data_IF_822217498568
#
_entry.id   IF_822217498568
#
_cell.length_a   1.000
_cell.length_b   1.000
_cell.length_c   1.000
_cell.angle_alpha   90.00
_cell.angle_beta   90.00
_cell.angle_gamma   90.00
#
_symmetry.space_group_name_H-M   'P 1'
#
loop_
_entity.id
_entity.type
_entity.pdbx_description
1 polymer ?
#
# COMPACT_ATOMS: atom_id res chain seq x y z
N UNK A 1 31.96 17.26 -16.38
CA UNK A 1 31.14 15.85 -16.96
C UNK A 1 31.09 15.00 -15.58
N UNK A 2 30.16 14.90 -15.81
CA UNK A 2 29.98 12.84 -15.44
C UNK A 2 28.95 12.36 -16.28
N UNK A 3 29.67 11.31 -16.24
CA UNK A 3 29.22 10.35 -17.53
C UNK A 3 27.73 9.82 -17.29
N UNK A 4 26.94 9.46 -18.58
CA UNK A 4 26.19 8.68 -18.94
C UNK A 4 26.19 7.39 -18.85
N UNK A 5 25.19 6.70 -18.37
CA UNK A 5 24.61 4.97 -18.12
C UNK A 5 23.91 4.87 -18.49
N UNK A 6 23.30 4.36 -20.10
CA UNK A 6 22.47 3.14 -20.07
C UNK A 6 21.09 2.94 -20.52
N UNK A 7 21.04 3.32 -22.03
CA UNK A 7 20.01 3.13 -23.26
C UNK A 7 20.24 1.87 -22.88
N UNK A 8 18.81 1.30 -22.64
CA UNK A 8 18.14 -0.37 -23.15
C UNK A 8 16.87 -0.45 -23.88
N UNK A 9 16.93 -0.60 -24.85
CA UNK A 9 16.07 -0.86 -26.03
C UNK A 9 14.49 -1.21 -25.54
N UNK A 10 14.00 -0.37 -27.11
CA UNK A 10 12.54 -0.50 -26.73
C UNK A 10 12.23 -1.81 -27.35
N UNK A 11 11.29 -2.81 -26.97
CA UNK A 11 10.68 -3.60 -27.63
C UNK A 11 9.26 -4.19 -27.26
N UNK A 12 8.27 -3.53 -27.88
CA UNK A 12 7.02 -3.83 -27.85
C UNK A 12 6.00 -3.54 -26.39
N UNK A 13 5.57 -2.80 -26.14
CA UNK A 13 4.29 -1.91 -25.10
C UNK A 13 3.13 -2.19 -25.10
N UNK A 14 2.76 -3.44 -24.71
CA UNK A 14 1.46 -3.78 -23.82
C UNK A 14 1.19 -2.73 -22.84
N UNK A 15 0.05 -2.61 -22.27
CA UNK A 15 -0.27 -1.58 -21.47
C UNK A 15 -0.13 -2.64 -20.03
N UNK A 16 -0.04 -3.61 -19.98
CA UNK A 16 0.69 -4.54 -18.56
C UNK A 16 2.02 -4.20 -18.35
N UNK A 17 2.83 -3.10 -19.16
CA UNK A 17 4.15 -2.44 -18.81
C UNK A 17 4.34 -1.38 -17.67
N UNK A 18 3.26 -1.09 -17.13
CA UNK A 18 2.97 -0.21 -16.09
C UNK A 18 2.86 -0.22 -14.59
N UNK A 19 3.55 -1.65 -14.35
CA UNK A 19 4.05 -1.88 -13.18
C UNK A 19 5.11 -1.22 -13.49
N UNK A 20 5.62 -0.37 -13.23
CA UNK A 20 7.33 0.39 -13.13
C UNK A 20 7.46 -0.47 -11.57
N UNK A 21 8.82 -1.06 -11.78
CA UNK A 21 9.46 -1.77 -10.57
C UNK A 21 9.36 -1.34 -9.11
N UNK A 22 8.52 -1.77 -8.32
CA UNK A 22 8.30 -1.15 -7.20
C UNK A 22 8.98 -1.90 -6.29
N UNK A 23 9.71 -1.48 -5.57
CA UNK A 23 11.23 -1.89 -5.19
C UNK A 23 10.59 -2.72 -4.01
N UNK A 24 8.96 -2.30 -3.42
CA UNK A 24 8.35 -2.95 -2.63
C UNK A 24 7.94 -4.92 -3.01
N UNK A 25 8.34 -5.03 -4.84
CA UNK A 25 7.96 -5.91 -5.26
C UNK A 25 9.27 -6.57 -5.23
N UNK A 26 9.31 -8.04 -5.04
CA UNK A 26 10.86 -8.92 -6.14
C UNK A 26 10.22 -9.70 -6.93
N UNK A 27 10.69 -10.08 -8.00
CA UNK A 27 9.77 -10.45 -9.20
C UNK A 27 10.80 -11.50 -9.22
N UNK A 28 9.80 -12.79 -9.18
CA UNK A 28 10.54 -14.04 -9.59
C UNK A 28 10.27 -14.20 -11.32
N UNK A 29 11.43 -15.08 -11.55
CA UNK A 29 11.66 -15.18 -13.17
C UNK A 29 11.08 -16.46 -13.11
N UNK A 30 9.71 -16.33 -14.38
CA UNK A 30 9.07 -17.85 -15.02
C UNK A 30 9.77 -18.63 -15.31
N UNK A 31 9.26 -19.96 -15.18
CA UNK A 31 10.07 -21.17 -15.25
C UNK A 31 8.57 -22.26 -16.33
N UNK A 32 9.39 -23.39 -16.48
CA UNK A 32 8.51 -23.74 -17.41
C UNK A 32 8.21 -24.75 -16.54
N UNK A 33 8.24 -25.03 -15.50
CA UNK A 33 7.46 -25.71 -14.42
C UNK A 33 6.68 -25.29 -13.64
N UNK A 34 6.11 -23.76 -14.11
CA UNK A 34 5.67 -23.26 -13.55
C UNK A 34 5.34 -22.69 -11.69
N UNK A 35 7.05 -23.28 -11.16
CA UNK A 35 7.00 -23.41 -9.98
C UNK A 35 7.50 -21.87 -9.26
N UNK A 36 6.86 -20.36 -10.03
CA UNK A 36 6.96 -19.45 -9.21
C UNK A 36 6.64 -19.24 -7.85
N UNK A 37 5.62 -20.05 -7.50
CA UNK A 37 4.62 -19.65 -6.28
C UNK A 37 5.45 -20.41 -5.03
N UNK A 38 6.06 -21.54 -5.05
CA UNK A 38 7.10 -22.09 -4.30
C UNK A 38 8.50 -21.50 -4.17
N UNK A 39 8.85 -20.85 -5.04
CA UNK A 39 10.29 -19.88 -5.25
C UNK A 39 9.58 -18.76 -4.44
N UNK A 40 8.71 -17.73 -4.58
CA UNK A 40 8.41 -16.74 -4.01
C UNK A 40 8.08 -17.19 -2.35
N UNK A 41 7.39 -18.25 -2.19
CA UNK A 41 7.61 -18.82 -0.85
C UNK A 41 8.88 -18.52 -0.09
N UNK A 42 9.99 -19.21 -1.13
CA UNK A 42 10.95 -19.53 -0.66
C UNK A 42 12.14 -17.50 0.02
N UNK A 43 11.99 -17.38 -1.34
CA UNK A 43 12.49 -15.99 -1.34
C UNK A 43 11.27 -14.50 0.05
N UNK A 44 10.05 -15.18 0.18
CA UNK A 44 9.48 -14.31 1.45
C UNK A 44 10.05 -14.82 2.53
N UNK A 45 10.41 -16.16 2.85
CA UNK A 45 10.79 -16.89 4.04
C UNK A 45 12.02 -16.34 4.33
N UNK A 46 13.64 -16.41 3.50
CA UNK A 46 14.52 -16.02 3.80
C UNK A 46 14.35 -14.21 3.97
N UNK A 47 13.80 -13.28 3.31
CA UNK A 47 13.43 -12.36 3.72
C UNK A 47 12.99 -11.81 4.97
N UNK A 48 11.64 -12.57 5.22
CA UNK A 48 11.48 -12.73 7.09
C UNK A 48 12.38 -13.24 8.08
N UNK A 49 13.27 -14.05 7.56
CA UNK A 49 13.99 -14.64 8.57
C UNK A 49 15.84 -13.68 8.33
N UNK A 50 15.69 -12.99 7.27
CA UNK A 50 16.54 -12.06 7.40
C UNK A 50 17.84 -12.26 6.41
N UNK A 51 18.21 -13.81 6.43
CA UNK A 51 18.87 -14.97 5.80
C UNK A 51 19.78 -14.58 4.68
N UNK A 52 20.45 -13.28 4.75
CA UNK A 52 21.10 -12.77 3.63
C UNK A 52 22.33 -13.97 2.68
N UNK A 53 22.49 -15.19 3.49
CA UNK A 53 22.92 -16.24 2.52
C UNK A 53 22.55 -17.02 1.67
N UNK A 54 21.04 -17.41 2.27
CA UNK A 54 20.12 -17.98 1.35
C UNK A 54 19.86 -16.99 0.01
N UNK A 55 19.19 -15.89 0.42
CA UNK A 55 19.22 -14.98 -0.57
C UNK A 55 19.86 -15.03 -1.53
N UNK A 56 21.26 -14.52 -0.82
CA UNK A 56 22.05 -14.51 -2.27
C UNK A 56 22.14 -15.76 -3.34
N UNK A 57 22.17 -16.96 -2.40
CA UNK A 57 22.72 -18.91 -3.50
C UNK A 57 21.60 -18.77 -4.27
N UNK A 58 20.08 -18.20 -3.69
CA UNK A 58 19.32 -18.31 -4.65
C UNK A 58 18.95 -17.20 -5.85
N UNK A 59 19.41 -15.98 -5.71
CA UNK A 59 19.84 -15.54 -6.75
C UNK A 59 20.91 -15.55 -7.49
N UNK A 60 22.13 -15.95 -7.58
CA UNK A 60 22.57 -16.68 -8.43
C UNK A 60 22.03 -17.72 -9.61
N UNK A 61 21.66 -16.92 -10.37
CA UNK A 61 20.86 -17.78 -11.77
C UNK A 61 22.00 -18.87 -12.30
N UNK A 62 23.57 -18.56 -12.48
CA UNK A 62 24.55 -20.05 -12.43
C UNK A 62 23.87 -20.99 -11.73
N UNK A 63 23.04 -20.81 -10.49
CA UNK A 63 22.89 -22.36 -9.85
C UNK A 63 21.60 -22.79 -9.83
N UNK A 64 21.29 -23.79 -9.68
CA UNK A 64 19.71 -24.63 -9.55
C UNK A 64 19.17 -24.06 -8.58
N UNK A 65 20.49 -23.68 -7.53
CA UNK A 65 19.50 -23.71 -5.84
C UNK A 65 18.35 -23.52 -5.73
N UNK A 66 17.74 -22.71 -6.25
CA UNK A 66 16.12 -21.96 -6.10
C UNK A 66 15.28 -23.08 -6.58
N UNK A 67 15.60 -23.34 -7.41
CA UNK A 67 14.77 -24.48 -8.33
C UNK A 67 14.47 -25.82 -7.49
N UNK A 68 16.30 -26.63 -7.42
CA UNK A 68 16.09 -27.50 -6.59
C UNK A 68 15.21 -27.39 -5.40
N UNK A 69 15.69 -26.24 -4.33
CA UNK A 69 14.90 -25.94 -3.05
C UNK A 69 13.45 -25.74 -3.13
N UNK A 70 12.65 -25.56 -4.39
CA UNK A 70 11.25 -25.50 -4.61
C UNK A 70 10.82 -26.81 -5.22
N UNK A 71 11.60 -27.59 -5.97
CA UNK A 71 11.18 -28.97 -5.80
C UNK A 71 11.37 -30.03 -4.27
N UNK A 72 11.73 -29.32 -3.56
CA UNK A 72 11.86 -29.89 -2.32
C UNK A 72 11.05 -29.62 -1.78
N UNK A 73 10.98 -28.59 -1.87
CA UNK A 73 9.40 -27.75 -0.94
C UNK A 73 8.29 -28.32 -1.33
N UNK A 74 7.96 -28.42 -2.95
CA UNK A 74 6.80 -29.32 -2.74
C UNK A 74 6.67 -30.46 -2.66
N UNK A 75 7.57 -31.81 -3.03
CA UNK A 75 7.63 -33.15 -2.43
C UNK A 75 7.84 -33.40 -0.75
N UNK A 76 8.25 -32.07 0.35
CA UNK A 76 8.52 -32.28 1.62
C UNK A 76 6.52 -32.03 2.25
N UNK A 77 5.94 -30.62 1.37
CA UNK A 77 4.62 -30.42 1.55
C UNK A 77 3.88 -31.19 1.01
N UNK A 78 3.78 -32.38 0.34
CA UNK A 78 2.90 -33.26 -0.79
C UNK A 78 2.21 -32.67 -1.84
N UNK A 79 2.97 -31.46 -2.13
CA UNK A 79 1.79 -30.96 -3.29
C UNK A 79 2.63 -31.53 -4.39
N UNK A 80 1.96 -31.93 -5.44
CA UNK A 80 2.59 -31.78 -6.91
C UNK A 80 3.26 -30.76 -7.83
N UNK A 81 4.41 -31.41 -8.32
CA UNK A 81 4.90 -30.21 -8.91
C UNK A 81 3.97 -29.51 -10.16
N UNK A 82 4.15 -28.41 -10.11
CA UNK A 82 3.77 -27.37 -11.57
C UNK A 82 2.72 -26.09 -10.76
N UNK A 83 1.89 -25.42 -11.51
CA UNK A 83 1.68 -24.24 -11.41
C UNK A 83 0.76 -24.12 -9.74
N UNK A 84 0.72 -23.51 -9.24
CA UNK A 84 0.24 -23.71 -8.01
C UNK A 84 -1.07 -22.87 -7.54
N UNK A 85 -2.55 -22.74 -7.23
CA UNK A 85 -3.98 -22.49 -7.11
C UNK A 85 -3.98 -21.99 -5.49
N UNK A 86 -4.79 -21.62 -4.82
CA UNK A 86 -5.05 -20.95 -3.33
C UNK A 86 -5.08 -22.70 -2.73
N UNK A 87 -5.76 -23.74 -3.10
CA UNK A 87 -5.35 -25.05 -2.59
C UNK A 87 -3.71 -25.41 -2.47
N UNK A 88 -3.28 -25.57 -3.29
CA UNK A 88 -1.59 -26.02 -2.87
C UNK A 88 -0.99 -24.90 -2.17
N UNK A 89 -1.24 -23.93 -1.94
CA UNK A 89 -0.92 -22.69 -1.06
C UNK A 89 -1.61 -22.59 0.43
N UNK A 90 -2.67 -23.21 0.78
CA UNK A 90 -3.01 -23.97 2.21
C UNK A 90 -2.16 -25.09 2.14
N UNK A 91 -1.42 -26.30 1.50
CA UNK A 91 -0.73 -26.89 2.27
C UNK A 91 0.47 -26.29 2.74
N UNK A 92 1.09 -25.57 1.30
CA UNK A 92 1.86 -25.06 2.05
C UNK A 92 1.92 -24.12 3.67
N UNK A 93 1.20 -23.65 3.77
CA UNK A 93 0.74 -22.83 4.70
C UNK A 93 0.60 -23.71 6.12
N UNK A 94 0.39 -25.15 5.78
CA UNK A 94 0.11 -26.30 6.50
C UNK A 94 1.67 -27.02 6.88
N UNK A 95 2.67 -27.18 6.11
CA UNK A 95 3.38 -27.63 6.17
C UNK A 95 4.56 -26.44 6.63
N UNK A 96 4.87 -25.27 6.25
CA UNK A 96 5.68 -24.22 6.94
C UNK A 96 5.21 -23.42 8.19
N UNK A 97 4.16 -24.02 8.87
CA UNK A 97 3.44 -23.14 9.69
C UNK A 97 3.74 -21.52 9.69
N UNK A 98 3.28 -21.08 8.69
CA UNK A 98 3.52 -19.91 8.13
C UNK A 98 2.04 -19.19 7.87
N UNK A 99 1.38 -17.83 7.64
CA UNK A 99 0.39 -17.41 7.33
C UNK A 99 0.87 -16.61 6.08
N UNK A 100 0.17 -17.08 5.16
CA UNK A 100 0.34 -16.84 3.51
C UNK A 100 -0.57 -15.59 2.96
N UNK A 101 -0.55 -14.99 2.84
CA UNK A 101 -1.45 -13.96 2.15
C UNK A 101 -1.02 -13.35 0.61
N UNK A 102 -2.07 -13.66 0.11
CA UNK A 102 -1.89 -13.07 -1.53
C UNK A 102 -2.50 -12.03 -1.75
N UNK A 103 -2.27 -11.22 -2.16
CA UNK A 103 -2.59 -10.08 -3.24
C UNK A 103 -2.80 -9.90 -4.59
N UNK A 104 -4.03 -10.39 -4.83
CA UNK A 104 -4.38 -10.30 -6.45
C UNK A 104 -4.13 -8.97 -7.18
N UNK A 105 -3.55 -8.89 -8.36
CA UNK A 105 -4.57 -7.70 -9.46
C UNK A 105 -5.60 -7.72 -10.15
N UNK A 106 -5.86 -8.88 -10.44
CA UNK A 106 -7.54 -9.29 -10.68
C UNK A 106 -8.21 -8.75 -10.01
N UNK A 107 -7.90 -8.72 -8.31
CA UNK A 107 -9.13 -8.30 -7.22
C UNK A 107 -8.93 -6.78 -6.91
N UNK A 108 -7.95 -6.23 -7.95
CA UNK A 108 -8.00 -4.57 -8.19
C UNK A 108 -7.26 -4.44 -6.82
N UNK A 109 -5.99 -5.23 -6.65
CA UNK A 109 -4.60 -5.22 -5.36
C UNK A 109 -5.17 -5.69 -4.16
N UNK A 110 -6.34 -6.11 -4.02
CA UNK A 110 -7.09 -6.30 -2.77
C UNK A 110 -6.65 -7.66 -2.59
N UNK A 111 -6.67 -8.57 -1.18
CA UNK A 111 -6.33 -9.70 -0.49
C UNK A 111 -7.42 -10.97 -1.43
N UNK A 112 -7.07 -11.59 -2.03
CA UNK A 112 -7.45 -12.47 -2.65
C UNK A 112 -7.83 -13.77 -1.91
N UNK A 113 -6.44 -14.44 -0.82
CA UNK A 113 -6.79 -15.36 -0.65
C UNK A 113 -5.82 -14.89 0.88
N UNK A 114 -6.44 -15.23 2.66
CA UNK A 114 -5.75 -15.00 3.76
C UNK A 114 -5.62 -16.45 4.17
N UNK A 115 -4.16 -17.28 4.12
CA UNK A 115 -4.06 -18.60 5.10
C UNK A 115 -4.47 -17.68 6.33
N UNK A 116 -4.63 -19.19 7.49
CA UNK A 116 -4.83 -19.22 9.18
C UNK A 116 -4.14 -18.58 9.91
N UNK A 117 -4.28 -17.89 10.53
CA UNK A 117 -3.43 -16.95 11.71
C UNK A 117 -2.23 -17.83 11.91
N UNK A 118 -1.34 -17.26 12.02
CA UNK A 118 0.03 -17.79 12.42
C UNK A 118 0.69 -16.80 12.89
N UNK A 119 2.06 -17.31 13.56
CA UNK A 119 3.06 -15.87 14.39
C UNK A 119 3.90 -15.39 13.41
N UNK A 120 3.93 -15.80 11.83
CA UNK A 120 4.84 -15.44 11.02
C UNK A 120 4.34 -15.17 10.01
N UNK A 121 4.23 -14.23 8.83
CA UNK A 121 3.09 -13.36 8.21
C UNK A 121 3.97 -13.30 6.49
N UNK A 122 4.02 -14.18 5.69
CA UNK A 122 4.39 -13.39 3.79
C UNK A 122 3.42 -13.21 3.15
N UNK A 123 3.90 -12.37 2.23
CA UNK A 123 2.80 -11.73 1.73
C UNK A 123 3.18 -11.83 0.28
N UNK A 124 2.42 -12.73 -0.82
CA UNK A 124 2.66 -12.88 -2.01
C UNK A 124 1.89 -11.84 -3.40
N UNK A 125 2.03 -11.51 -4.29
CA UNK A 125 1.81 -10.92 -5.01
C UNK A 125 1.21 -11.64 -6.28
N UNK A 126 -0.29 -11.99 -6.80
CA UNK A 126 -0.29 -12.72 -8.00
C UNK A 126 -0.91 -11.91 -9.03
N UNK A 127 -0.13 -11.75 -10.50
CA UNK A 127 -0.76 -11.28 -11.23
C UNK A 127 -0.40 -12.07 -12.67
N UNK A 128 -1.25 -11.92 -13.70
CA UNK A 128 -0.66 -13.12 -14.72
C UNK A 128 -0.70 -14.48 -14.71
N UNK A 129 -1.20 -15.19 -13.37
CA UNK A 129 -0.68 -16.55 -12.88
C UNK A 129 0.73 -16.51 -12.54
N UNK A 130 1.21 -15.47 -12.42
CA UNK A 130 2.16 -15.55 -11.80
C UNK A 130 2.33 -14.90 -10.36
N UNK A 131 3.48 -15.59 -9.20
CA UNK A 131 3.75 -15.34 -7.93
C UNK A 131 4.67 -14.26 -7.77
N UNK A 132 4.54 -13.21 -7.26
CA UNK A 132 6.04 -12.41 -6.75
C UNK A 132 6.14 -12.07 -5.41
N UNK A 133 7.04 -11.65 -4.68
CA UNK A 133 6.71 -11.44 -3.40
C UNK A 133 6.84 -9.89 -2.96
N UNK A 134 5.92 -9.74 -2.00
CA UNK A 134 5.48 -8.10 -1.81
C UNK A 134 6.42 -8.33 -0.47
N UNK A 135 7.52 -7.37 -0.64
CA UNK A 135 8.79 -7.25 0.35
C UNK A 135 8.30 -6.15 1.65
N UNK A 136 7.12 -5.47 1.32
CA UNK A 136 6.97 -4.18 2.01
C UNK A 136 5.33 -4.13 1.31
N UNK A 137 4.19 -4.11 2.43
CA UNK A 137 2.87 -3.79 1.83
C UNK A 137 2.35 -2.18 1.78
N UNK A 138 3.09 -1.47 2.71
CA UNK A 138 3.10 -0.15 2.87
C UNK A 138 3.57 0.25 1.36
N UNK A 139 5.01 -0.05 1.01
CA UNK A 139 5.37 0.03 0.04
C UNK A 139 4.54 -0.72 -1.21
N UNK A 140 3.98 -1.20 -1.36
CA UNK A 140 3.23 -2.24 -2.16
C UNK A 140 2.01 -1.34 -2.64
N UNK A 141 1.30 -0.41 -1.39
CA UNK A 141 -0.09 0.66 -1.49
C UNK A 141 0.54 1.77 -1.47
N UNK A 142 2.09 2.56 -1.49
CA UNK A 142 1.82 3.71 -1.70
C UNK A 142 1.37 4.20 -0.17
N UNK A 143 1.70 3.84 0.98
CA UNK A 143 0.77 4.40 2.06
C UNK A 143 2.17 4.56 3.09
N UNK A 144 1.60 5.40 4.53
CA UNK A 144 2.78 5.30 5.00
C UNK A 144 2.41 4.43 5.91
N UNK A 145 1.38 3.37 6.53
CA UNK A 145 1.05 2.69 6.83
C UNK A 145 -0.01 1.99 6.31
N UNK A 146 0.22 0.57 6.80
CA UNK A 146 -0.17 -0.68 6.86
C UNK A 146 -1.16 -1.91 7.90
N UNK A 147 -2.46 -1.88 7.98
CA UNK A 147 -2.92 -2.28 9.10
C UNK A 147 -2.89 -4.16 9.06
N UNK A 148 -2.01 -4.82 9.33
CA UNK A 148 -1.87 -6.76 8.87
C UNK A 148 -3.23 -6.97 9.59
N UNK A 149 -3.46 -6.96 9.92
CA UNK A 149 -4.72 -7.51 11.02
C UNK A 149 -6.22 -6.70 10.29
N UNK A 150 -6.66 -5.97 9.59
CA UNK A 150 -7.89 -5.70 9.19
C UNK A 150 -7.14 -5.37 7.09
N UNK A 151 -6.48 -5.36 7.01
CA UNK A 151 -5.99 -5.83 5.88
C UNK A 151 -6.41 -3.77 4.88
N UNK A 152 -5.89 -3.33 5.94
CA UNK A 152 -6.24 -1.96 5.27
C UNK A 152 -4.88 -0.61 5.28
N UNK A 153 -4.86 -0.22 4.33
CA UNK A 153 -3.60 1.74 4.47
C UNK A 153 -4.10 2.24 5.30
N UNK A 154 -3.27 3.11 5.68
CA UNK A 154 -3.71 4.15 6.22
C UNK A 154 -2.35 5.54 6.48
N UNK A 155 -3.09 6.40 6.26
CA UNK A 155 -2.15 7.72 6.65
C UNK A 155 -1.37 8.04 8.03
N UNK A 156 -2.02 7.87 9.18
CA UNK A 156 -1.69 7.98 10.39
C UNK A 156 -2.43 6.76 11.40
N UNK A 157 -1.81 6.75 12.55
CA UNK A 157 -1.95 5.75 13.37
C UNK A 157 -3.26 6.44 13.94
N UNK A 158 -3.66 7.46 14.67
CA UNK A 158 -4.27 8.05 15.20
C UNK A 158 -5.56 7.82 14.50
N UNK A 159 -5.58 7.98 13.28
CA UNK A 159 -7.21 7.98 12.26
C UNK A 159 -7.22 6.37 11.87
N UNK A 160 -5.97 5.37 12.52
CA UNK A 160 -6.98 3.89 12.49
C UNK A 160 -7.75 3.71 13.16
N UNK A 161 -8.89 2.92 12.40
CA UNK A 161 -9.63 2.46 13.73
C UNK A 161 -9.63 0.49 13.51
N UNK A 162 -8.75 0.39 14.12
CA UNK A 162 -8.80 -1.88 13.59
C UNK A 162 -9.85 -1.97 14.51
N UNK A 163 -10.88 -3.10 14.00
CA UNK A 163 -11.43 -3.69 14.80
C UNK A 163 -10.78 -4.83 15.97
N UNK A 164 -9.71 -5.04 15.67
CA UNK A 164 -8.84 -6.33 16.83
C UNK A 164 -7.69 -5.38 17.69
N UNK A 165 -7.76 -4.23 17.44
CA UNK A 165 -6.73 -3.47 18.51
C UNK A 165 -8.09 -2.78 19.67
N UNK A 166 -7.35 -2.45 20.29
CA UNK A 166 -8.00 -1.69 21.35
C UNK A 166 -8.08 -0.64 21.29
N UNK A 167 -9.21 0.41 20.93
CA UNK A 167 -9.89 1.76 20.63
C UNK A 167 -8.71 2.91 21.96
N UNK A 168 -8.64 2.27 22.76
CA UNK A 168 -7.64 3.09 23.78
C UNK A 168 -6.26 3.60 23.87
N UNK A 169 -5.56 2.51 23.80
CA UNK A 169 -4.25 2.51 23.57
C UNK A 169 -3.22 1.44 22.47
N UNK A 170 -4.33 1.67 21.31
CA UNK A 170 -4.19 1.03 19.85
C UNK A 170 -3.10 -0.25 20.06
N UNK A 171 -3.15 -1.09 21.30
CA UNK A 171 -2.73 -2.32 21.11
C UNK A 171 -3.21 -3.36 20.70
N UNK A 172 -2.83 -4.45 20.17
CA UNK A 172 -3.68 -5.83 19.74
C UNK A 172 -3.82 -6.67 21.00
N UNK A 173 -3.01 -7.01 21.69
CA UNK A 173 -2.57 -7.57 22.57
C UNK A 173 -3.29 -7.27 24.16
N UNK A 174 -3.94 -6.10 24.11
CA UNK A 174 -4.58 -5.03 24.90
C UNK A 174 -6.15 -6.42 26.12
N UNK A 175 -5.25 -6.81 27.21
CA UNK A 175 -6.62 -7.66 27.62
C UNK A 175 -7.29 -6.69 29.11
N UNK A 176 -8.35 -7.19 29.00
CA UNK A 176 -9.32 -5.99 29.88
C UNK A 176 -8.75 -6.50 31.43
N UNK A 177 -9.10 -5.83 32.32
CA UNK A 177 -9.15 -5.93 33.97
C UNK A 177 -9.90 -4.68 34.33
N UNK A 178 -9.31 -4.23 35.51
CA UNK A 178 -10.20 -3.65 36.58
C UNK A 178 -10.23 -1.66 35.48
N UNK A 179 -10.52 -1.34 34.87
CA UNK A 179 -11.22 -0.27 34.27
C UNK A 179 -11.02 0.98 34.97
N UNK A 180 -10.28 1.87 34.21
CA UNK A 180 -9.63 3.32 34.92
C UNK A 180 -9.86 4.69 33.71
N UNK A 181 -9.96 5.24 34.35
CA UNK A 181 -10.83 6.90 33.62
C UNK A 181 -9.63 7.46 33.70
N UNK A 182 -8.67 8.40 32.55
CA UNK A 182 -7.63 9.14 32.23
C UNK A 182 -8.14 10.57 33.09
N UNK A 183 -7.73 11.09 33.65
CA UNK A 183 -7.70 12.76 34.30
C UNK A 183 -7.37 13.61 33.22
N UNK A 184 -6.57 13.06 32.26
CA UNK A 184 -6.05 14.11 31.28
C UNK A 184 -6.71 14.05 29.86
N UNK A 185 -7.00 13.05 29.65
CA UNK A 185 -7.95 12.72 28.51
C UNK A 185 -9.07 12.31 28.44
N UNK A 186 -9.62 11.80 29.37
CA UNK A 186 -10.55 11.55 29.75
C UNK A 186 -11.77 9.90 29.36
N UNK A 187 -10.46 9.34 28.36
CA UNK A 187 -10.70 8.38 28.03
C UNK A 187 -10.68 6.95 29.34
N UNK A 188 -11.90 6.31 28.91
CA UNK A 188 -11.93 5.27 29.74
C UNK A 188 -10.67 3.88 29.56
N UNK A 189 -10.12 3.74 29.98
CA UNK A 189 -9.15 2.63 29.95
C UNK A 189 -9.25 1.39 30.24
N UNK A 190 -8.79 0.10 29.79
CA UNK A 190 -9.90 -0.75 29.87
C UNK A 190 -8.88 -1.84 30.66
N UNK A 191 -7.24 -1.23 31.28
CA UNK A 191 -7.02 -2.18 32.24
C UNK A 191 -5.93 -0.59 33.32
N UNK A 192 -5.01 -1.08 33.89
CA UNK A 192 -3.84 -0.82 34.50
C UNK A 192 -2.89 -0.47 33.43
N UNK A 193 -2.52 -1.73 32.47
CA UNK A 193 -1.80 -1.87 31.69
C UNK A 193 -2.14 -0.80 30.38
N UNK A 194 -3.36 -0.79 30.13
CA UNK A 194 -3.92 -0.25 28.75
C UNK A 194 -3.86 1.28 29.57
N UNK A 195 -3.59 1.83 30.72
CA UNK A 195 -3.55 2.78 30.85
C UNK A 195 -2.34 3.61 30.96
N UNK A 196 -1.23 2.67 31.76
CA UNK A 196 0.35 3.35 31.45
C UNK A 196 0.54 3.09 29.82
N UNK A 197 -0.16 2.56 29.04
CA UNK A 197 0.41 2.26 27.27
C UNK A 197 -0.13 3.43 26.73
N UNK A 198 -1.17 3.76 27.19
CA UNK A 198 -1.68 5.08 26.71
C UNK A 198 -0.66 5.91 26.58
N UNK A 199 -0.01 6.56 27.62
CA UNK A 199 0.38 7.51 28.66
C UNK A 199 1.99 7.32 28.40
N UNK A 200 2.00 6.45 27.54
CA UNK A 200 3.80 5.86 27.60
C UNK A 200 3.99 6.96 26.11
N UNK A 201 5.31 7.74 26.45
CA UNK A 201 5.63 8.75 24.94
C UNK A 201 6.00 7.82 23.85
N UNK A 202 5.84 8.23 22.65
CA UNK A 202 6.17 7.45 21.20
C UNK A 202 7.42 7.51 21.02
N UNK A 203 8.18 6.56 20.57
CA UNK A 203 9.79 6.36 20.58
C UNK A 203 10.49 7.64 20.07
N UNK A 204 11.71 7.85 20.71
CA UNK A 204 12.10 9.08 19.62
C UNK A 204 12.33 9.29 18.35
N UNK A 205 11.90 10.37 17.36
CA UNK A 205 12.57 10.16 16.16
C UNK A 205 13.11 11.94 16.40
N UNK A 206 14.25 11.55 15.49
CA UNK A 206 15.39 12.63 15.30
C UNK A 206 14.59 14.33 15.07
N UNK A 207 14.24 15.23 15.73
CA UNK A 207 13.69 16.18 14.96
C UNK A 207 11.92 16.34 15.53
N UNK A 208 11.85 15.47 16.08
CA UNK A 208 10.42 15.58 16.77
C UNK A 208 9.92 15.10 18.19
N UNK A 209 9.01 16.03 18.51
CA UNK A 209 8.76 16.31 19.97
C UNK A 209 7.88 14.77 20.63
N UNK A 210 8.24 13.85 21.32
CA UNK A 210 8.04 12.94 22.15
C UNK A 210 6.26 13.46 22.43
N UNK A 211 5.57 12.40 22.14
CA UNK A 211 3.74 12.56 22.61
C UNK A 211 2.90 11.03 22.70
N UNK A 212 2.48 11.66 23.89
CA UNK A 212 2.01 10.10 24.61
C UNK A 212 -0.06 10.48 23.58
N UNK A 213 -0.77 8.71 23.63
CA UNK A 213 -1.94 9.39 23.29
C UNK A 213 -2.87 10.19 23.97
N UNK A 214 -2.80 10.26 25.29
CA UNK A 214 -3.35 11.11 25.79
C UNK A 214 -2.75 12.76 24.83
N UNK A 215 -2.06 13.30 24.69
CA UNK A 215 -1.78 14.43 24.00
C UNK A 215 -2.16 14.73 22.60
N UNK A 216 -2.51 13.46 21.99
CA UNK A 216 -3.39 12.88 21.30
C UNK A 216 -5.21 13.19 20.81
N UNK A 217 -5.53 12.87 21.60
CA UNK A 217 -7.00 12.10 21.89
C UNK A 217 -7.35 12.62 23.30
N UNK A 218 -8.68 12.78 23.36
CA UNK A 218 -9.61 12.92 24.45
C UNK A 218 -11.18 11.96 24.15
N UNK A 219 -11.73 12.21 25.57
CA UNK A 219 -13.24 11.81 25.39
C UNK A 219 -13.67 12.82 25.80
N UNK A 220 -14.98 13.37 25.88
CA UNK A 220 -15.83 14.48 25.88
C UNK A 220 -16.62 14.07 26.74
N UNK A 221 -16.71 14.62 27.98
CA UNK A 221 -17.78 14.06 29.27
C UNK A 221 -18.84 14.29 28.95
N UNK A 222 -20.11 15.12 27.91
CA UNK A 222 -21.07 15.28 27.67
C UNK A 222 -21.37 14.38 26.51
N UNK A 223 -20.71 14.41 25.69
CA UNK A 223 -21.37 13.91 24.39
C UNK A 223 -20.36 12.29 24.17
N UNK A 224 -19.63 12.14 24.95
CA UNK A 224 -19.11 11.03 25.11
C UNK A 224 -18.16 10.44 23.57
N UNK A 225 -17.77 11.43 22.96
CA UNK A 225 -17.08 11.26 21.46
C UNK A 225 -15.79 11.64 21.48
N UNK A 226 -14.85 10.14 21.49
CA UNK A 226 -13.52 10.45 20.86
C UNK A 226 -12.92 11.37 19.80
N UNK A 227 -12.47 12.34 20.30
CA UNK A 227 -12.08 13.13 19.38
C UNK A 227 -9.95 13.32 19.25
N UNK A 228 -9.94 13.72 18.10
CA UNK A 228 -8.60 13.53 17.98
C UNK A 228 -8.01 15.55 18.03
N UNK A 229 -7.35 15.49 19.16
CA UNK A 229 -7.00 17.35 19.68
C UNK A 229 -6.51 18.21 18.56
N UNK A 230 -5.76 17.56 17.22
CA UNK A 230 -5.45 18.23 16.06
C UNK A 230 -6.72 18.65 15.12
N UNK A 231 -8.01 18.14 15.39
CA UNK A 231 -9.14 18.48 14.24
C UNK A 231 -9.92 19.26 15.21
N UNK A 232 -10.05 19.19 16.63
CA UNK A 232 -10.92 19.93 17.35
C UNK A 232 -10.34 19.99 18.63
N UNK A 233 -9.06 21.10 19.07
CA UNK A 233 -9.02 21.16 20.55
C UNK A 233 -9.84 21.01 21.48
N UNK A 234 -10.01 20.32 22.97
CA UNK A 234 -10.95 20.03 23.66
C UNK A 234 -11.46 21.68 24.23
N UNK A 235 -10.71 22.89 24.18
CA UNK A 235 -11.36 24.28 24.54
C UNK A 235 -12.34 24.87 23.13
N UNK A 236 -12.01 23.80 21.93
CA UNK A 236 -13.23 24.81 20.89
C UNK A 236 -14.52 23.78 20.80
N UNK A 237 -14.21 22.45 21.36
CA UNK A 237 -15.30 21.74 20.71
C UNK A 237 -17.03 21.84 21.78
N UNK A 238 -17.65 21.57 20.66
CA UNK A 238 -19.25 22.00 20.84
C UNK A 238 -19.85 20.32 20.45
N UNK A 239 -20.46 20.33 21.75
CA UNK A 239 -21.30 18.86 21.54
C UNK A 239 -22.12 19.27 20.59
N UNK A 240 -22.55 17.97 19.84
CA UNK A 240 -23.28 18.07 18.33
C UNK A 240 -22.43 18.07 17.43
N UNK A 241 -21.55 18.89 17.61
CA UNK A 241 -20.68 19.15 16.05
C UNK A 241 -19.57 17.85 15.03
N UNK A 242 -19.92 17.73 14.43
CA UNK A 242 -19.55 16.60 13.40
C UNK A 242 -18.51 17.29 12.00
N UNK A 243 -17.78 16.18 12.06
CA UNK A 243 -16.79 16.29 11.43
C UNK A 243 -16.82 16.35 10.09
N UNK A 244 -16.84 17.65 9.10
CA UNK A 244 -17.24 17.69 7.88
C UNK A 244 -15.93 16.67 6.74
N UNK A 245 -16.94 16.07 6.19
CA UNK A 245 -15.87 15.27 5.50
C UNK A 245 -14.88 15.55 4.16
N UNK A 246 -14.98 17.34 4.13
CA UNK A 246 -14.60 17.88 3.14
C UNK A 246 -13.35 18.82 4.17
N UNK A 247 -13.36 19.79 4.55
CA UNK A 247 -12.15 20.69 5.33
C UNK A 247 -11.86 19.71 6.71
N UNK A 248 -12.54 18.40 6.76
CA UNK A 248 -11.89 17.66 7.94
C UNK A 248 -12.14 18.40 9.76
N UNK A 249 -12.36 19.45 9.85
CA UNK A 249 -12.96 20.28 11.18
C UNK A 249 -14.27 19.93 11.59
N UNK A 250 -14.25 19.82 13.26
CA UNK A 250 -15.48 19.55 13.79
C UNK A 250 -16.28 21.50 13.63
N UNK A 251 -17.79 20.91 12.86
CA UNK A 251 -18.59 21.70 12.65
C UNK A 251 -20.59 21.82 13.07
N UNK A 252 -21.35 22.33 13.62
CA UNK A 252 -22.26 22.38 13.42
C UNK A 252 -23.08 22.69 12.06
N UNK A 253 -23.42 20.87 11.69
CA UNK A 253 -23.91 21.08 10.50
C UNK A 253 -24.77 22.25 10.51
N UNK A 254 -25.56 22.93 10.92
CA UNK A 254 -26.46 23.88 11.04
C UNK A 254 -25.82 25.37 10.22
N UNK A 255 -24.70 25.58 11.00
CA UNK A 255 -24.31 26.95 10.35
C UNK A 255 -22.74 26.68 9.33
N UNK A 256 -22.72 25.41 9.02
CA UNK A 256 -21.33 25.16 8.49
C UNK A 256 -21.69 25.23 6.60
N UNK A 257 -20.99 26.56 6.64
CA UNK A 257 -20.80 26.37 4.77
C UNK A 257 -19.31 26.06 4.62
N UNK A 258 -19.56 24.97 3.69
CA UNK A 258 -18.03 24.21 3.31
C UNK A 258 -17.75 25.04 1.95
N UNK A 259 -17.05 25.73 2.08
CA UNK A 259 -16.29 26.36 0.50
C UNK A 259 -15.45 25.25 0.70
N UNK A 260 -15.33 24.72 -0.82
CA UNK A 260 -14.40 24.51 -1.43
C UNK A 260 -12.30 25.37 -1.40
N UNK A 261 -11.64 25.33 -0.32
CA UNK A 261 -10.51 26.06 -0.74
C UNK A 261 -9.93 26.10 -1.95
N UNK A 262 -10.18 27.17 -2.93
CA UNK A 262 -9.38 27.48 -3.84
C UNK A 262 -7.94 27.54 -3.70
N UNK A 263 -7.40 26.20 -3.80
CA UNK A 263 -6.02 25.97 -3.79
C UNK A 263 -5.79 27.00 -5.17
N UNK A 264 -4.32 27.42 -5.06
CA UNK A 264 -3.96 28.27 -6.18
C UNK A 264 -3.30 27.42 -7.31
N UNK A 265 -3.69 27.91 -8.58
CA UNK A 265 -3.74 26.74 -9.69
C UNK A 265 -1.85 26.66 -9.82
N UNK A 266 -1.77 24.85 -9.66
CA UNK A 266 -0.06 24.40 -9.88
C UNK A 266 -0.31 24.95 -10.84
N UNK A 267 1.18 25.82 -11.51
CA UNK A 267 1.55 26.54 -13.04
C UNK A 267 1.59 25.19 -13.69
N UNK A 268 1.87 24.04 -13.03
CA UNK A 268 2.47 22.86 -13.63
C UNK A 268 1.57 21.02 -13.73
N UNK A 269 0.75 21.58 -14.97
CA UNK A 269 -0.82 21.09 -14.95
C UNK A 269 -0.55 20.83 -16.39
N UNK A 270 -0.70 19.68 -16.87
CA UNK A 270 -0.71 19.19 -18.56
C UNK A 270 -2.20 18.80 -18.57
N UNK A 271 -3.21 18.60 -19.56
CA UNK A 271 -4.67 18.11 -19.57
C UNK A 271 -4.18 17.68 -21.07
N UNK A 272 -4.85 16.43 -20.84
CA UNK A 272 -4.34 15.53 -22.05
C UNK A 272 -5.67 14.77 -22.49
N UNK A 273 -5.58 14.44 -24.06
CA UNK A 273 -6.98 13.84 -24.50
C UNK A 273 -6.57 12.57 -25.31
N UNK A 274 -7.47 11.27 -25.56
CA UNK A 274 -7.05 10.14 -26.31
C UNK A 274 -7.91 10.24 -27.54
N UNK A 275 -7.74 10.52 -28.61
CA UNK A 275 -9.15 9.16 -29.42
C UNK A 275 -8.34 8.01 -29.90
N UNK A 276 -9.46 7.06 -29.68
CA UNK A 276 -8.95 5.47 -29.85
C UNK A 276 -9.96 5.53 -31.21
N UNK A 277 -9.21 4.11 -32.00
CA UNK A 277 -9.81 3.47 -33.23
C UNK A 277 -10.39 2.12 -32.56
N UNK A 278 -11.36 1.91 -32.35
CA UNK A 278 -12.23 0.64 -32.23
C UNK A 278 -12.65 -0.60 -32.93
N UNK A 279 -12.56 -0.58 -34.25
CA UNK A 279 -12.88 -1.23 -35.25
C UNK A 279 -11.91 -2.94 -34.84
N UNK A 280 -11.05 -3.04 -34.34
CA UNK A 280 -10.80 -4.34 -34.04
C UNK A 280 -11.22 -5.10 -33.00
N UNK A 281 -12.25 -4.15 -31.96
CA UNK A 281 -12.71 -4.81 -30.75
C UNK A 281 -11.67 -4.29 -29.58
N UNK A 282 -10.60 -3.95 -29.96
CA UNK A 282 -9.50 -3.41 -28.82
C UNK A 282 -9.23 -1.78 -28.85
N UNK A 283 -9.43 -1.25 -28.16
CA UNK A 283 -8.73 0.46 -27.93
C UNK A 283 -7.57 0.77 -28.72
N UNK A 284 -7.24 1.15 -29.53
CA UNK A 284 -5.81 1.46 -29.92
C UNK A 284 -6.05 2.77 -30.44
N UNK A 285 -5.27 3.35 -29.34
CA UNK A 285 -4.71 5.24 -29.65
C UNK A 285 -4.38 5.41 -30.97
N UNK A 286 -5.06 6.58 -31.67
CA UNK A 286 -4.40 6.82 -32.76
C UNK A 286 -4.14 8.54 -32.93
N UNK A 287 -4.83 9.59 -31.83
CA UNK A 287 -4.77 10.43 -31.77
C UNK A 287 -4.39 11.01 -30.34
N UNK A 288 -3.76 11.55 -29.92
CA UNK A 288 -3.50 12.38 -28.50
C UNK A 288 -3.39 13.88 -28.76
N UNK A 289 -4.00 14.57 -27.82
CA UNK A 289 -3.60 16.13 -27.26
C UNK A 289 -3.65 16.25 -25.90
N UNK A 290 -2.08 17.36 -26.03
CA UNK A 290 -1.77 17.66 -24.55
C UNK A 290 -1.49 18.90 -24.48
N UNK A 291 -2.31 19.47 -23.56
CA UNK A 291 -2.00 20.99 -23.12
C UNK A 291 -1.75 21.56 -22.08
N UNK A 292 -0.52 22.63 -21.81
CA UNK A 292 -0.44 23.38 -20.38
C UNK A 292 -0.92 23.94 -19.91
N UNK A 293 -0.91 23.69 -18.79
CA UNK A 293 -1.68 25.22 -18.09
C UNK A 293 -1.49 26.80 -18.48
N UNK A 294 -0.59 27.03 -19.10
CA UNK A 294 0.01 28.23 -20.02
C UNK A 294 -1.04 27.75 -21.67
N UNK A 295 -1.72 27.06 -21.91
CA UNK A 295 -2.84 27.01 -23.18
C UNK A 295 -2.05 26.56 -24.30
N UNK A 296 -0.21 25.90 -24.14
CA UNK A 296 0.82 25.35 -25.20
C UNK A 296 0.56 23.91 -25.56
N UNK A 297 -0.12 23.51 -26.93
CA UNK A 297 -0.50 22.37 -27.37
C UNK A 297 0.40 21.42 -27.38
N UNK A 298 0.12 20.33 -27.87
CA UNK A 298 1.09 19.40 -28.14
C UNK A 298 0.54 17.80 -28.62
N UNK A 299 0.34 17.94 -30.26
CA UNK A 299 -0.59 16.84 -30.89
C UNK A 299 0.49 15.96 -31.45
N UNK A 300 0.03 14.38 -31.13
CA UNK A 300 0.97 13.38 -31.31
C UNK A 300 -0.08 12.51 -31.88
N UNK A 301 0.03 12.55 -33.66
CA UNK A 301 -1.08 12.17 -34.66
C UNK A 301 -0.53 10.42 -34.88
N UNK A 302 -1.05 9.12 -35.53
CA UNK A 302 -1.16 8.02 -35.92
C UNK A 302 -1.19 6.76 -34.46
N UNK A 303 -0.72 6.06 -35.08
CA UNK A 303 -1.18 4.27 -34.48
C UNK A 303 0.04 4.29 -33.31
N UNK A 304 1.53 5.08 -33.47
CA UNK A 304 2.49 5.56 -32.32
C UNK A 304 2.10 6.77 -31.40
N UNK A 305 0.79 7.70 -31.50
CA UNK A 305 0.27 8.30 -30.45
C UNK A 305 0.69 7.78 -29.48
N UNK A 306 0.31 7.03 -28.74
CA UNK A 306 0.56 6.41 -27.63
C UNK A 306 2.08 6.80 -26.80
N UNK A 307 2.89 5.58 -27.90
CA UNK A 307 4.34 6.02 -27.15
C UNK A 307 4.75 7.03 -27.14
N UNK A 308 4.67 8.16 -27.85
CA UNK A 308 5.24 8.82 -28.71
C UNK A 308 4.64 10.14 -27.57
N UNK A 309 3.29 10.22 -27.01
CA UNK A 309 2.77 11.24 -26.12
C UNK A 309 3.37 10.53 -24.19
N UNK A 310 3.94 9.13 -24.39
CA UNK A 310 4.55 8.79 -23.21
C UNK A 310 6.01 9.23 -23.54
N UNK A 311 6.65 8.87 -24.22
CA UNK A 311 8.05 9.95 -24.48
C UNK A 311 8.05 11.00 -23.67
N UNK A 312 6.73 11.73 -24.42
CA UNK A 312 7.15 13.14 -24.07
C UNK A 312 6.68 13.43 -22.63
N UNK A 313 5.24 12.65 -22.01
CA UNK A 313 5.05 13.14 -20.74
C UNK A 313 6.00 12.54 -19.76
N UNK A 314 6.58 11.58 -19.74
CA UNK A 314 7.96 10.98 -19.17
C UNK A 314 9.52 11.03 -19.20
N UNK A 315 8.93 12.70 -19.96
CA UNK A 315 10.54 13.32 -20.34
C UNK A 315 11.17 13.74 -19.00
N UNK A 316 12.19 13.81 -18.61
CA UNK A 316 12.99 14.82 -17.29
C UNK A 316 12.30 16.54 -17.32
N UNK A 317 11.70 16.80 -18.22
CA UNK A 317 11.01 18.41 -18.57
C UNK A 317 9.80 18.26 -17.62
N UNK A 318 9.20 17.28 -17.64
CA UNK A 318 7.55 17.05 -17.04
C UNK A 318 8.48 17.09 -15.70
N UNK A 319 9.05 16.71 -15.20
CA UNK A 319 9.14 16.31 -13.63
C UNK A 319 8.37 17.14 -12.42
N UNK A 320 7.55 16.29 -11.90
CA UNK A 320 6.79 17.27 -11.06
C UNK A 320 5.80 18.09 -11.33
N UNK A 321 5.26 17.37 -12.93
CA UNK A 321 4.33 18.13 -13.90
C UNK A 321 2.86 17.00 -12.83
N UNK A 322 1.75 17.40 -13.27
CA UNK A 322 0.36 16.49 -12.87
C UNK A 322 0.02 16.54 -14.16
N UNK A 323 -0.31 15.06 -14.54
CA UNK A 323 -1.26 15.28 -16.05
C UNK A 323 -2.60 15.06 -15.46
N UNK A 324 -3.51 15.27 -16.04
CA UNK A 324 -5.17 15.03 -15.79
C UNK A 324 -5.49 15.12 -17.20
N UNK A 325 -6.32 13.58 -16.85
CA UNK A 325 -7.19 13.25 -18.75
C UNK A 325 -8.09 14.70 -17.95
N UNK A 326 -8.74 15.05 -19.82
CA UNK A 326 -9.75 15.87 -20.09
C UNK A 326 -10.63 14.61 -20.62
N UNK A 327 -12.23 14.25 -20.60
CA UNK A 327 -13.07 14.34 -21.25
C UNK A 327 -13.59 15.41 -21.54
#
# INVERSE_FOLDING_TARGET
>A
MPQAKGVWGLGSCGISNLQLSKRSILHIEPDELGLCCAKAILYALAHLENDRISINAMRDKRRLTLLNRAKTLHNDAEVPLGPCTYKEIKMFVDWLNVQIVVISSESLNKVAYKGENRSRRINLYLHNDHYDVIKSLKGFYAADYYCESCDKQYGRIEDHRCPNACHVCLRMDCMPGEMKRCSECDRLCQSEECFLSQRSLSKATPGRRKVSLCDKMYQCRRCCKVILRRYCPEESHQCGATKCPSCKYYVLATDHYCFLQTVAPKDRLIFFDFQTDQSSGIHVVNFAVAQYYSGEEFVFKGYNSFQNFCSWLFSPVHKNFTAIAHN
#
